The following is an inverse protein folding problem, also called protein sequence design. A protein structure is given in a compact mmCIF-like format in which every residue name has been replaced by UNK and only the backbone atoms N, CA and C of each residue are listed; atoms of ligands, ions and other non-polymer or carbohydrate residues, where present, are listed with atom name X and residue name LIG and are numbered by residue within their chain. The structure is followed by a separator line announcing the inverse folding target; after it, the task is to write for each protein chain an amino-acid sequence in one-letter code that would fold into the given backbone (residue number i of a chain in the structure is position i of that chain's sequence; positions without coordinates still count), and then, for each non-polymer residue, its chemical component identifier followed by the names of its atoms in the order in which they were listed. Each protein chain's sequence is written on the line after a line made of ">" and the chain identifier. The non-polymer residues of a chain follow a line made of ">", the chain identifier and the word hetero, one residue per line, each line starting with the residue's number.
data_IF_302696967182
#
_entry.id   IF_302696967182
#
_cell.length_a   1.000
_cell.length_b   1.000
_cell.length_c   1.000
_cell.angle_alpha   90.00
_cell.angle_beta   90.00
_cell.angle_gamma   90.00
#
_symmetry.space_group_name_H-M   'P 1'
#
loop_
_entity.id
_entity.type
_entity.pdbx_description
1 polymer ?
#
# COMPACT_ATOMS: atom_id res chain seq x y z
N UNK A 1 -47.22 -10.66 5.58
CA UNK A 1 -46.00 -11.05 6.23
C UNK A 1 -45.54 -9.67 5.97
N UNK A 2 -44.85 -8.98 7.19
CA UNK A 2 -44.39 -7.47 7.46
C UNK A 2 -43.03 -7.58 6.69
N UNK A 3 -42.52 -6.93 5.76
CA UNK A 3 -40.84 -6.66 5.56
C UNK A 3 -40.38 -5.63 6.41
N UNK A 4 -39.11 -6.41 6.76
CA UNK A 4 -37.98 -5.70 7.70
C UNK A 4 -37.18 -5.13 7.31
N UNK A 5 -37.39 -3.95 6.88
CA UNK A 5 -36.41 -2.94 6.27
C UNK A 5 -35.24 -2.58 7.44
N UNK A 6 -34.14 -3.05 6.96
CA UNK A 6 -32.99 -2.65 7.72
C UNK A 6 -32.50 -1.44 7.20
N UNK A 7 -32.09 -0.24 8.15
CA UNK A 7 -31.53 0.54 7.70
C UNK A 7 -30.02 0.96 8.33
N UNK A 8 -28.79 0.30 8.00
CA UNK A 8 -27.61 0.43 8.28
C UNK A 8 -27.19 1.94 7.93
N UNK A 9 -27.43 2.82 9.01
CA UNK A 9 -26.23 3.78 8.87
C UNK A 9 -24.63 3.81 8.90
N UNK A 10 -24.20 4.49 8.34
CA UNK A 10 -22.63 4.36 7.88
C UNK A 10 -22.27 5.70 8.11
N UNK A 11 -21.12 5.70 9.09
CA UNK A 11 -20.51 7.43 9.13
C UNK A 11 -19.54 7.29 8.16
N UNK A 12 -19.70 7.84 7.06
CA UNK A 12 -18.18 8.01 5.97
C UNK A 12 -18.04 9.73 6.63
N UNK A 13 -16.69 9.63 6.85
CA UNK A 13 -16.54 10.89 7.68
C UNK A 13 -15.53 11.59 6.09
N UNK A 14 -16.02 12.05 5.32
CA UNK A 14 -16.26 13.54 4.64
C UNK A 14 -14.66 13.87 4.11
N UNK A 15 -14.48 13.91 3.48
CA UNK A 15 -13.92 15.49 2.16
C UNK A 15 -14.98 15.64 0.94
N UNK A 16 -15.38 16.07 0.60
CA UNK A 16 -16.01 16.48 -0.87
C UNK A 16 -17.24 15.86 -1.30
N UNK A 17 -18.33 16.64 -0.85
CA UNK A 17 -19.93 16.43 -1.22
C UNK A 17 -20.30 16.39 -2.92
N UNK A 18 -20.81 15.36 -3.87
CA UNK A 18 -22.46 16.01 -3.99
C UNK A 18 -23.08 14.95 -4.57
N UNK A 19 -24.23 14.74 -4.34
CA UNK A 19 -25.25 13.90 -4.94
C UNK A 19 -25.44 12.59 -4.12
N UNK A 20 -26.22 12.59 -3.28
CA UNK A 20 -26.66 11.08 -2.68
C UNK A 20 -27.47 10.40 -3.95
N UNK A 21 -27.11 9.21 -4.37
CA UNK A 21 -27.24 8.05 -5.09
C UNK A 21 -28.47 6.75 -4.04
N UNK A 22 -29.20 7.52 -4.06
CA UNK A 22 -30.06 5.90 -3.13
C UNK A 22 -30.07 4.69 -3.96
N UNK A 23 -29.01 3.93 -3.55
CA UNK A 23 -29.34 2.44 -4.26
C UNK A 23 -30.51 1.13 -3.49
N UNK A 24 -31.18 1.29 -4.19
CA UNK A 24 -32.01 0.28 -3.24
C UNK A 24 -31.89 -0.70 -3.73
N UNK A 25 -31.18 -2.11 -2.97
CA UNK A 25 -31.06 -3.40 -3.49
C UNK A 25 -32.40 -4.03 -2.75
N UNK A 26 -32.92 -4.59 -3.85
CA UNK A 26 -34.02 -5.72 -3.97
C UNK A 26 -33.05 -7.22 -3.23
N UNK A 27 -34.04 -7.98 -2.46
CA UNK A 27 -33.09 -8.62 -1.46
C UNK A 27 -33.33 -10.16 -2.68
N UNK A 28 -32.22 -10.08 -3.55
CA UNK A 28 -32.09 -11.16 -4.24
C UNK A 28 -30.69 -10.95 -4.63
N UNK A 29 -29.87 -9.95 -4.37
CA UNK A 29 -28.44 -10.14 -4.28
C UNK A 29 -27.62 -10.31 -3.13
N UNK A 30 -27.85 -11.16 -2.54
CA UNK A 30 -26.44 -10.49 -1.03
C UNK A 30 -25.65 -11.34 -0.97
N UNK A 31 -25.47 -12.34 -2.04
CA UNK A 31 -23.81 -12.72 -2.24
C UNK A 31 -23.31 -12.51 -3.30
N UNK A 32 -23.73 -12.05 -3.93
CA UNK A 32 -22.79 -11.47 -4.75
C UNK A 32 -22.56 -9.99 -4.41
N UNK A 33 -23.27 -9.10 -3.96
CA UNK A 33 -22.54 -8.06 -3.26
C UNK A 33 -21.61 -8.05 -2.16
N UNK A 34 -22.19 -9.11 -1.30
CA UNK A 34 -21.11 -9.35 -0.06
C UNK A 34 -19.79 -10.34 -0.52
N UNK A 35 -19.35 -10.61 -1.80
CA UNK A 35 -18.47 -11.80 -2.42
C UNK A 35 -18.02 -10.18 -2.99
N UNK A 36 -18.26 -9.48 -3.43
CA UNK A 36 -17.68 -7.93 -4.23
C UNK A 36 -16.92 -7.05 -3.27
N UNK A 37 -17.85 -7.19 -2.30
CA UNK A 37 -17.38 -6.06 -0.78
C UNK A 37 -15.92 -7.27 0.11
N UNK A 38 -16.54 -8.24 -0.37
CA UNK A 38 -15.27 -9.01 0.79
C UNK A 38 -14.01 -8.80 -0.48
N UNK A 39 -14.41 -9.21 -1.74
CA UNK A 39 -13.02 -9.07 -2.62
C UNK A 39 -12.47 -7.63 -2.69
N UNK A 40 -13.35 -6.92 -3.00
CA UNK A 40 -12.76 -5.31 -2.38
C UNK A 40 -11.96 -4.96 -1.42
N UNK A 41 -12.27 -5.46 0.02
CA UNK A 41 -11.63 -4.98 0.95
C UNK A 41 -10.70 -6.24 1.42
N UNK A 42 -10.08 -7.30 0.70
CA UNK A 42 -9.06 -8.03 0.72
C UNK A 42 -8.16 -7.33 -0.83
N UNK A 43 -8.41 -6.39 -1.46
CA UNK A 43 -7.28 -5.93 -2.17
C UNK A 43 -7.31 -4.21 -1.66
N UNK A 44 -7.79 -3.76 -0.64
CA UNK A 44 -7.27 -3.15 0.01
C UNK A 44 -6.15 -3.00 1.29
N UNK A 45 -5.46 -4.57 1.08
CA UNK A 45 -4.19 -4.38 1.74
C UNK A 45 -3.60 -3.69 0.64
N UNK A 46 -3.15 -2.56 0.93
CA UNK A 46 -1.66 -2.17 0.42
C UNK A 46 -0.86 -2.92 0.55
N UNK A 47 -0.70 -3.37 -0.49
CA UNK A 47 0.75 -4.35 -0.53
C UNK A 47 1.65 -3.47 -0.88
N UNK A 48 2.21 -2.57 0.20
CA UNK A 48 3.51 -1.37 -0.62
C UNK A 48 4.50 -2.71 -0.90
N UNK A 49 5.03 -2.04 -2.02
CA UNK A 49 5.92 -2.75 -3.25
C UNK A 49 7.17 -3.04 -2.58
N UNK A 50 7.51 -2.63 -1.51
CA UNK A 50 8.54 -2.72 -0.08
C UNK A 50 8.33 -1.84 0.52
N UNK A 51 9.86 -2.37 1.40
CA UNK A 51 10.55 -0.78 2.28
C UNK A 51 11.81 -1.10 1.83
N UNK A 52 12.08 0.54 1.86
CA UNK A 52 13.21 1.09 1.60
C UNK A 52 13.26 1.46 3.05
N UNK A 53 14.53 0.99 3.54
CA UNK A 53 15.75 1.23 4.81
C UNK A 53 16.78 2.95 4.51
N UNK A 54 16.07 4.00 4.70
CA UNK A 54 16.87 4.92 4.53
C UNK A 54 17.12 5.64 5.35
N UNK A 55 18.35 6.74 5.75
CA UNK A 55 18.30 7.93 6.60
C UNK A 55 18.81 9.30 6.28
N UNK A 56 19.38 10.31 6.65
CA UNK A 56 19.50 11.62 5.43
C UNK A 56 20.38 11.28 5.03
N UNK A 57 21.57 10.49 5.04
CA UNK A 57 23.06 10.07 3.95
C UNK A 57 22.50 10.22 2.38
N UNK A 58 23.90 10.62 2.09
CA UNK A 58 24.05 10.84 0.43
C UNK A 58 23.71 10.15 -0.20
N UNK A 59 23.98 8.75 0.42
CA UNK A 59 23.69 7.34 -0.18
C UNK A 59 22.15 6.99 -0.76
N UNK A 60 21.09 7.71 0.18
CA UNK A 60 19.78 6.97 0.14
C UNK A 60 18.73 8.66 -0.51
N UNK A 61 19.80 9.59 -1.01
CA UNK A 61 19.08 10.33 -1.74
C UNK A 61 18.30 10.28 -3.08
N UNK A 62 19.45 9.23 -3.53
CA UNK A 62 18.63 8.90 -4.97
C UNK A 62 17.67 8.27 -5.05
N UNK A 63 17.39 6.92 -4.14
CA UNK A 63 16.52 5.90 -3.97
C UNK A 63 15.37 6.41 -3.73
N UNK A 64 15.50 7.54 -2.74
CA UNK A 64 14.08 8.41 -1.69
C UNK A 64 13.82 9.77 -3.16
N UNK A 65 14.78 10.13 -3.47
CA UNK A 65 13.63 10.93 -4.37
C UNK A 65 13.73 10.06 -5.58
N UNK A 66 13.72 9.25 -6.10
CA UNK A 66 12.77 8.29 -6.99
C UNK A 66 11.73 8.21 -6.75
N UNK A 67 11.31 7.19 -5.46
CA UNK A 67 10.24 6.67 -4.73
C UNK A 67 9.22 8.27 -5.09
N UNK A 68 9.88 8.78 -4.37
CA UNK A 68 8.70 10.37 -4.01
C UNK A 68 8.19 11.07 -5.76
N UNK A 69 9.46 11.10 -6.63
CA UNK A 69 9.18 11.29 -7.98
C UNK A 69 7.74 10.52 -8.88
N UNK A 70 8.61 9.14 -8.73
CA UNK A 70 7.52 8.41 -9.26
C UNK A 70 6.16 8.08 -8.70
N UNK A 71 5.64 8.69 -7.40
CA UNK A 71 5.26 8.52 -6.01
C UNK A 71 4.82 6.93 -6.38
N UNK A 72 5.98 6.40 -5.77
CA UNK A 72 6.02 4.31 -5.57
C UNK A 72 5.39 4.25 -4.71
N UNK A 73 4.73 3.05 -4.41
CA UNK A 73 4.01 3.02 -3.03
C UNK A 73 5.35 2.02 -2.21
N UNK A 74 6.06 2.36 -2.11
CA UNK A 74 7.37 1.65 -1.42
C UNK A 74 7.32 2.97 0.19
N UNK A 75 7.25 1.89 0.85
CA UNK A 75 7.69 2.38 2.29
C UNK A 75 8.78 2.89 3.01
N UNK A 76 9.19 4.09 3.05
CA UNK A 76 10.63 4.46 3.50
C UNK A 76 10.40 4.66 4.94
N UNK A 77 11.54 3.95 6.02
CA UNK A 77 11.71 3.82 7.13
C UNK A 77 13.19 3.71 7.59
N UNK A 78 13.43 4.61 8.48
CA UNK A 78 14.51 3.72 9.58
C UNK A 78 14.54 2.44 10.16
N UNK A 79 15.94 2.37 10.50
CA UNK A 79 16.43 0.87 10.81
C UNK A 79 15.45 0.67 11.81
N UNK A 80 15.06 -0.72 12.01
CA UNK A 80 14.10 -1.91 13.08
C UNK A 80 14.78 -2.80 12.93
N UNK A 81 14.08 -3.68 13.85
CA UNK A 81 14.22 -5.06 13.70
C UNK A 81 13.74 -6.04 12.67
N UNK A 82 13.17 -5.33 11.95
CA UNK A 82 13.17 -6.08 10.43
C UNK A 82 14.52 -5.92 9.56
N UNK A 83 15.24 -4.62 9.66
CA UNK A 83 16.45 -4.49 9.38
C UNK A 83 17.51 -5.08 9.48
N UNK A 84 17.78 -4.61 11.20
CA UNK A 84 19.14 -5.75 11.67
C UNK A 84 18.93 -7.03 11.34
N UNK A 85 17.84 -7.44 11.64
CA UNK A 85 17.59 -9.15 10.87
C UNK A 85 17.88 -9.58 10.03
N UNK A 86 18.10 -8.76 8.79
CA UNK A 86 18.05 -9.01 7.56
C UNK A 86 19.63 -8.31 7.08
N UNK A 87 19.63 -7.34 7.55
CA UNK A 87 21.38 -6.94 7.22
C UNK A 87 21.92 -6.13 7.99
N UNK A 88 22.90 -7.57 8.51
CA UNK A 88 23.70 -7.25 9.91
C UNK A 88 25.09 -6.60 9.24
N UNK A 89 25.14 -5.73 8.05
CA UNK A 89 26.28 -5.19 7.85
C UNK A 89 26.17 -4.20 8.16
N UNK A 90 24.68 -3.73 8.73
CA UNK A 90 24.59 -2.09 8.87
C UNK A 90 24.84 -0.90 8.14
N UNK A 91 24.39 -1.20 6.69
CA UNK A 91 24.25 -0.37 5.62
C UNK A 91 23.43 0.03 4.58
N UNK A 92 23.66 1.12 4.61
CA UNK A 92 21.98 2.01 4.63
C UNK A 92 22.37 2.71 2.82
N UNK A 93 21.79 2.75 2.13
CA UNK A 93 20.09 2.26 1.70
C UNK A 93 20.04 0.88 2.00
N UNK A 94 19.00 0.11 2.50
CA UNK A 94 18.47 -1.02 2.31
C UNK A 94 17.49 -1.12 2.04
N UNK A 95 17.11 -2.11 0.69
CA UNK A 95 15.69 -2.44 0.60
C UNK A 95 15.14 -3.84 0.44
N UNK A 96 13.50 -3.82 0.94
CA UNK A 96 13.23 -5.45 1.28
C UNK A 96 11.92 -5.48 0.28
N UNK A 97 11.71 -6.31 -0.50
CA UNK A 97 10.60 -6.34 -1.72
C UNK A 97 9.54 -7.29 -0.93
N UNK A 98 8.32 -6.80 -1.74
CA UNK A 98 6.94 -7.87 -1.69
C UNK A 98 7.28 -9.21 -1.60
N UNK A 99 8.74 -9.87 -2.01
CA UNK A 99 8.77 -11.15 -2.00
C UNK A 99 9.92 -11.58 -0.56
N UNK A 100 10.30 -10.70 -0.02
CA UNK A 100 11.68 -10.63 1.01
C UNK A 100 12.42 -11.06 -0.07
N UNK A 101 12.69 -10.44 -0.48
CA UNK A 101 14.49 -10.44 -1.69
C UNK A 101 14.77 -9.11 -0.99
N UNK A 102 16.44 -9.20 -0.74
CA UNK A 102 16.86 -8.28 -0.20
C UNK A 102 17.88 -7.30 -1.13
N UNK A 103 17.97 -6.26 -1.01
CA UNK A 103 19.00 -5.15 -1.90
C UNK A 103 19.78 -4.15 -0.94
N UNK A 104 21.27 -4.50 -1.49
CA UNK A 104 21.66 -3.12 -0.10
C UNK A 104 22.56 -2.21 -1.00
N UNK A 105 22.75 -2.17 -2.00
CA UNK A 105 23.95 -1.55 -3.24
C UNK A 105 22.82 -0.43 -3.93
N UNK A 106 22.95 0.90 -3.60
CA UNK A 106 22.55 2.11 -3.92
C UNK A 106 21.84 1.65 -5.38
N UNK A 107 22.90 1.69 -6.33
CA UNK A 107 22.84 1.64 -7.73
C UNK A 107 21.42 0.67 -7.72
N UNK A 108 21.28 -0.40 -7.27
CA UNK A 108 20.70 -2.13 -7.75
C UNK A 108 19.15 -1.40 -7.00
N UNK A 109 19.24 -0.80 -5.96
CA UNK A 109 17.91 0.04 -5.54
C UNK A 109 17.44 0.85 -6.33
N UNK A 110 18.05 1.78 -6.57
CA UNK A 110 17.65 2.89 -8.08
C UNK A 110 17.26 2.06 -8.86
N UNK A 111 17.94 1.37 -9.71
CA UNK A 111 17.48 0.34 -11.04
C UNK A 111 16.71 0.04 -10.89
N UNK A 112 16.07 -0.94 -9.47
CA UNK A 112 14.59 -1.41 -9.62
C UNK A 112 14.15 -0.36 -8.88
N UNK A 113 13.83 0.57 -8.69
CA UNK A 113 12.88 1.71 -8.46
C UNK A 113 12.13 2.39 -9.80
N UNK A 114 13.39 2.28 -10.87
CA UNK A 114 13.12 2.98 -12.34
C UNK A 114 12.49 1.93 -12.81
N UNK A 115 12.59 0.57 -12.85
CA UNK A 115 11.86 -0.81 -13.06
C UNK A 115 10.26 -0.85 -12.44
N UNK A 116 10.18 -0.61 -11.63
CA UNK A 116 9.23 -0.45 -10.74
C UNK A 116 8.15 0.71 -11.47
N UNK A 117 8.55 1.81 -11.91
CA UNK A 117 8.09 2.29 -12.62
C UNK A 117 7.45 2.05 -13.66
N UNK A 118 8.26 1.53 -14.52
CA UNK A 118 8.48 1.49 -16.01
C UNK A 118 6.72 0.00 -16.39
N UNK A 119 6.83 -0.57 -15.32
CA UNK A 119 5.63 -1.63 -15.08
C UNK A 119 4.40 -1.47 -14.35
#
# INVERSE_FOLDING_TARGET
>A
MRKKIFILHFPLNITSLKKEKLFYFSSSETTLSFLFFSFYNNNLIAMSQGTLFATQQIRSLAPKALIKHFNLDVKVSDKDAVYEKNFPLNKIPAFVGPKGFKLTEVIAISLYCMYLFLF
#
